data_IF_598896487217
#
_entry.id   IF_598896487217
#
_cell.length_a   1.000
_cell.length_b   1.000
_cell.length_c   1.000
_cell.angle_alpha   90.00
_cell.angle_beta   90.00
_cell.angle_gamma   90.00
#
_symmetry.space_group_name_H-M   'P 1'
#
loop_
_entity.id
_entity.type
_entity.pdbx_description
1 polymer ?
#
# COMPACT_ATOMS: atom_id res chain seq x y z
N UNK A 1 29.65 0.30 11.27
CA UNK A 1 28.53 1.06 10.16
C UNK A 1 27.71 0.60 9.90
N UNK A 2 26.76 -0.44 10.35
CA UNK A 2 25.33 -0.89 9.97
C UNK A 2 25.04 -0.37 11.07
N UNK A 3 25.06 -0.39 12.68
CA UNK A 3 25.30 0.66 13.46
C UNK A 3 24.44 1.91 13.74
N UNK A 4 25.56 2.72 12.33
CA UNK A 4 25.02 3.96 12.35
C UNK A 4 23.54 4.42 11.16
N UNK A 5 23.68 2.86 10.80
CA UNK A 5 21.93 3.11 9.93
C UNK A 5 20.74 3.07 11.04
N UNK A 6 21.11 2.64 12.29
CA UNK A 6 20.05 2.35 13.25
C UNK A 6 19.74 2.74 13.96
N UNK A 7 18.48 3.18 14.75
CA UNK A 7 17.97 3.93 15.67
C UNK A 7 18.26 2.73 16.96
N UNK A 8 18.35 3.28 18.02
CA UNK A 8 18.38 2.66 19.32
C UNK A 8 17.04 1.43 19.13
N UNK A 9 15.89 1.99 18.83
CA UNK A 9 14.80 0.40 19.35
C UNK A 9 15.09 -0.06 18.45
N UNK A 10 15.44 -0.03 16.71
CA UNK A 10 15.96 -0.53 15.55
C UNK A 10 16.69 -1.60 16.11
N UNK A 11 18.01 -1.22 16.63
CA UNK A 11 19.27 -2.03 17.53
C UNK A 11 18.64 -3.00 18.15
N UNK A 12 17.71 -2.78 19.50
CA UNK A 12 17.57 -3.35 20.18
C UNK A 12 16.58 -4.53 19.19
N UNK A 13 15.42 -4.55 18.24
CA UNK A 13 15.21 -5.19 17.68
C UNK A 13 15.94 -6.41 17.23
N UNK A 14 16.87 -5.80 16.40
CA UNK A 14 17.47 -6.67 15.78
C UNK A 14 18.60 -8.06 16.52
N UNK A 15 18.95 -6.52 17.73
CA UNK A 15 19.19 -8.16 18.79
C UNK A 15 18.15 -8.85 19.05
N UNK A 16 17.11 -8.43 19.41
CA UNK A 16 16.22 -10.01 19.80
C UNK A 16 15.68 -10.54 18.69
N UNK A 17 15.22 -10.14 17.73
CA UNK A 17 14.58 -10.92 16.31
C UNK A 17 15.55 -11.10 15.71
N UNK A 18 16.88 -10.84 15.46
CA UNK A 18 17.95 -10.94 14.61
C UNK A 18 17.96 -10.30 12.94
N UNK A 19 16.58 -9.79 13.07
CA UNK A 19 16.48 -8.96 11.86
C UNK A 19 15.90 -7.98 12.18
N UNK A 20 16.03 -7.00 10.91
CA UNK A 20 15.30 -5.05 11.19
C UNK A 20 14.88 -4.92 9.50
N UNK A 21 13.56 -5.11 9.28
CA UNK A 21 13.42 -4.17 8.36
C UNK A 21 13.74 -2.72 8.72
N UNK A 22 13.41 -1.67 7.60
CA UNK A 22 13.42 0.32 8.24
C UNK A 22 13.62 0.57 6.84
N UNK A 23 12.98 2.30 6.84
CA UNK A 23 13.68 2.69 5.42
C UNK A 23 14.73 3.71 6.30
N UNK A 24 15.21 4.26 4.64
CA UNK A 24 16.39 4.72 5.49
C UNK A 24 16.60 6.23 4.55
N UNK A 25 16.47 7.52 4.82
CA UNK A 25 17.12 8.33 3.66
C UNK A 25 18.60 9.07 3.97
N UNK A 26 19.10 9.00 2.68
CA UNK A 26 20.28 10.03 2.71
C UNK A 26 20.22 10.94 2.39
N UNK A 27 20.11 11.96 3.02
CA UNK A 27 20.23 13.16 2.72
C UNK A 27 18.98 13.54 1.30
N UNK A 28 18.92 14.04 0.64
CA UNK A 28 18.51 14.25 -0.38
C UNK A 28 18.64 13.75 -1.86
N UNK A 29 19.67 12.31 -1.57
CA UNK A 29 20.47 11.46 -2.74
C UNK A 29 19.73 10.52 -3.01
N UNK A 30 18.76 10.09 -1.89
CA UNK A 30 17.89 9.22 -2.12
C UNK A 30 17.48 8.17 -0.90
N UNK A 31 16.19 7.41 -0.92
CA UNK A 31 15.68 6.73 -0.07
C UNK A 31 15.84 4.92 -0.31
N UNK A 32 16.29 4.26 1.18
CA UNK A 32 16.50 2.76 0.43
C UNK A 32 15.58 1.94 1.85
N UNK A 33 15.09 1.00 1.23
CA UNK A 33 14.49 0.12 2.20
C UNK A 33 16.00 -0.74 2.49
N UNK A 34 15.92 -1.03 3.93
CA UNK A 34 17.32 -1.72 4.14
C UNK A 34 16.61 -2.69 5.36
N UNK A 35 17.07 -4.28 4.77
CA UNK A 35 17.35 -5.46 5.64
C UNK A 35 18.38 -5.65 6.39
N UNK A 36 18.25 -5.33 7.50
CA UNK A 36 19.70 -5.93 8.48
C UNK A 36 19.71 -7.46 8.94
N UNK A 37 20.42 -8.10 9.00
CA UNK A 37 20.27 -9.69 9.30
C UNK A 37 21.37 -10.15 9.59
N UNK A 38 21.55 -11.26 10.99
CA UNK A 38 22.62 -12.34 11.22
C UNK A 38 23.15 -12.88 10.64
N UNK A 39 23.94 -12.89 9.84
CA UNK A 39 24.82 -14.56 8.74
C UNK A 39 26.10 -14.63 9.54
N UNK A 40 26.38 -16.34 9.85
CA UNK A 40 27.72 -16.78 10.23
C UNK A 40 28.28 -15.82 11.61
N UNK A 41 27.31 -15.04 12.20
CA UNK A 41 27.94 -14.42 13.74
C UNK A 41 28.07 -13.15 12.99
N UNK A 42 28.43 -12.54 11.62
CA UNK A 42 28.29 -11.25 10.98
C UNK A 42 27.16 -10.63 10.68
N UNK A 43 27.01 -9.15 10.37
CA UNK A 43 25.80 -8.89 10.16
C UNK A 43 26.02 -8.80 8.40
N UNK A 44 24.84 -9.29 7.80
CA UNK A 44 24.32 -8.66 6.75
C UNK A 44 23.41 -7.68 6.60
N UNK A 45 23.24 -6.66 5.59
CA UNK A 45 22.13 -5.55 5.13
C UNK A 45 22.20 -5.60 3.65
N UNK A 46 20.80 -5.38 3.26
CA UNK A 46 20.42 -5.51 1.79
C UNK A 46 19.96 -4.41 1.99
N UNK A 47 20.28 -3.12 0.93
CA UNK A 47 19.77 -2.00 0.63
C UNK A 47 19.14 -2.02 -0.58
N UNK A 48 17.77 -1.49 -0.45
CA UNK A 48 17.13 -1.80 -1.80
C UNK A 48 17.05 0.03 -2.17
N UNK A 49 17.46 0.05 -3.43
CA UNK A 49 17.07 1.89 -3.61
C UNK A 49 15.77 2.30 -3.68
N UNK A 50 14.99 2.90 -3.28
CA UNK A 50 13.47 3.32 -3.55
C UNK A 50 13.49 4.68 -4.25
N UNK A 51 12.47 4.18 -5.54
CA UNK A 51 12.42 5.19 -7.11
C UNK A 51 12.15 6.71 -5.78
N UNK A 52 12.76 7.83 -6.31
CA UNK A 52 12.23 9.37 -5.75
C UNK A 52 11.66 9.75 -6.74
N UNK A 53 11.05 9.34 -8.58
CA UNK A 53 10.07 10.01 -8.93
C UNK A 53 8.56 9.01 -9.13
N UNK A 54 7.95 9.26 -9.32
CA UNK A 54 6.41 8.73 -9.47
C UNK A 54 6.10 8.80 -10.88
N UNK A 55 6.23 7.98 -11.80
CA UNK A 55 5.99 8.00 -12.99
C UNK A 55 4.15 7.85 -13.12
N UNK A 56 3.81 8.77 -14.32
CA UNK A 56 2.83 8.75 -14.70
C UNK A 56 2.02 7.12 -15.46
N UNK A 57 1.26 7.36 -15.33
CA UNK A 57 0.54 5.92 -16.42
C UNK A 57 1.12 5.85 -17.39
N UNK A 58 1.16 6.92 -18.40
CA UNK A 58 1.37 7.12 -19.79
C UNK A 58 3.18 6.86 -19.91
N UNK A 59 3.77 6.61 -18.96
CA UNK A 59 5.34 6.76 -19.06
C UNK A 59 5.72 5.80 -18.67
N UNK A 60 4.34 4.59 -17.07
CA UNK A 60 4.79 3.10 -17.44
C UNK A 60 4.23 2.46 -18.39
N UNK A 61 3.21 3.31 -19.45
CA UNK A 61 2.68 2.48 -20.46
C UNK A 61 1.95 1.47 -20.36
N UNK A 62 0.86 1.87 -18.98
CA UNK A 62 -0.40 1.18 -18.70
C UNK A 62 -1.58 1.39 -19.39
N UNK A 63 -2.85 0.56 -19.78
CA UNK A 63 -3.57 1.26 -20.38
C UNK A 63 -4.50 2.66 -19.85
N UNK A 64 -4.77 3.54 -20.58
CA UNK A 64 -5.27 4.57 -20.15
C UNK A 64 -6.93 4.56 -19.63
N UNK A 65 -7.37 3.48 -19.56
CA UNK A 65 -8.68 3.03 -18.91
C UNK A 65 -8.21 2.83 -17.54
N UNK A 66 -7.25 2.56 -16.83
CA UNK A 66 -7.45 2.78 -15.68
C UNK A 66 -7.18 4.26 -14.82
N UNK A 67 -6.62 5.36 -15.63
CA UNK A 67 -7.11 6.91 -14.98
C UNK A 67 -8.41 6.81 -14.69
N UNK A 68 -9.42 6.53 -15.40
CA UNK A 68 -11.10 6.31 -15.20
C UNK A 68 -10.77 6.27 -13.63
N UNK A 69 -10.86 5.14 -13.22
CA UNK A 69 -11.15 4.92 -11.62
C UNK A 69 -10.28 6.11 -10.95
N UNK A 70 -9.38 7.08 -10.97
CA UNK A 70 -8.63 8.31 -9.95
C UNK A 70 -9.82 9.17 -10.32
N UNK A 71 -10.93 9.36 -10.58
CA UNK A 71 -12.01 10.45 -11.12
C UNK A 71 -13.21 9.92 -9.95
N UNK A 72 -13.83 8.89 -9.43
CA UNK A 72 -14.53 7.98 -8.43
C UNK A 72 -14.00 8.84 -7.60
N UNK A 73 -15.31 9.28 -6.86
CA UNK A 73 -15.76 10.03 -5.00
C UNK A 73 -15.46 8.82 -4.04
N UNK A 74 -15.87 7.51 -4.57
CA UNK A 74 -15.77 6.50 -3.62
C UNK A 74 -15.69 5.29 -4.42
N UNK A 75 -15.73 4.12 -3.67
CA UNK A 75 -15.15 2.45 -4.24
C UNK A 75 -14.27 1.76 -3.76
N UNK A 76 -14.16 0.98 -4.59
CA UNK A 76 -12.85 -0.01 -4.06
C UNK A 76 -12.23 -0.55 -5.15
N UNK A 77 -10.67 0.13 -5.55
CA UNK A 77 -10.18 -0.63 -6.71
C UNK A 77 -8.75 -1.36 -6.11
N UNK A 78 -8.50 -2.19 -7.25
CA UNK A 78 -7.37 -3.58 -6.49
C UNK A 78 -6.63 -3.31 -7.53
N UNK A 79 -5.17 -2.88 -7.26
CA UNK A 79 -4.10 -3.42 -7.88
C UNK A 79 -3.13 -4.53 -7.28
N UNK A 80 -3.33 -6.08 -8.62
CA UNK A 80 -3.36 -7.42 -7.83
C UNK A 80 -1.60 -7.43 -8.95
N UNK A 81 -1.25 -9.01 -8.68
CA UNK A 81 -0.22 -9.64 -9.28
C UNK A 81 0.65 -10.03 -7.90
N UNK A 82 1.97 -11.06 -8.57
CA UNK A 82 3.09 -10.97 -7.29
C UNK A 82 3.51 -10.46 -7.08
N UNK A 83 4.67 -10.60 -6.39
CA UNK A 83 6.00 -9.44 -5.52
C UNK A 83 6.72 -8.99 -6.52
N UNK A 84 6.79 -8.14 -6.61
CA UNK A 84 7.98 -7.25 -7.72
C UNK A 84 7.44 -7.10 -8.85
N UNK A 85 5.98 -7.14 -9.51
CA UNK A 85 5.39 -7.13 -10.30
C UNK A 85 4.88 -5.44 -10.79
N UNK A 86 5.39 -4.87 -10.33
CA UNK A 86 5.11 -3.23 -10.23
C UNK A 86 3.47 -2.68 -9.66
N UNK A 87 2.97 -3.45 -8.69
CA UNK A 87 1.39 -2.97 -7.75
C UNK A 87 1.83 -1.69 -7.19
N UNK A 88 2.70 -1.33 -6.67
CA UNK A 88 3.20 -0.25 -5.70
C UNK A 88 3.60 1.00 -6.48
N UNK A 89 3.90 0.85 -7.78
CA UNK A 89 4.21 1.73 -8.63
C UNK A 89 3.11 2.40 -9.75
N UNK A 90 2.21 1.52 -9.86
CA UNK A 90 0.71 1.51 -10.05
C UNK A 90 0.34 2.19 -9.61
N UNK A 91 0.41 1.88 -7.93
CA UNK A 91 -0.44 2.60 -7.21
C UNK A 91 -0.05 3.52 -6.33
N UNK A 92 0.95 4.35 -6.58
CA UNK A 92 1.73 5.38 -6.52
C UNK A 92 1.08 6.19 -7.65
N UNK A 93 1.03 5.80 -8.92
CA UNK A 93 1.00 6.29 -10.58
C UNK A 93 -0.34 7.53 -10.53
N UNK A 94 -1.76 6.39 -9.97
CA UNK A 94 -2.83 6.54 -9.56
C UNK A 94 -3.07 7.58 -8.44
N UNK A 95 -2.65 7.55 -7.48
CA UNK A 95 -2.58 8.65 -6.32
C UNK A 95 -1.91 9.73 -6.55
N UNK A 96 -1.30 9.74 -7.25
CA UNK A 96 -0.39 10.72 -7.68
C UNK A 96 -1.07 11.75 -8.99
N UNK A 97 -1.67 10.68 -9.58
CA UNK A 97 -2.74 11.82 -10.42
C UNK A 97 -3.85 12.42 -9.95
N UNK A 98 -4.37 11.51 -8.88
CA UNK A 98 -5.29 12.30 -7.88
C UNK A 98 -4.62 13.27 -7.38
N UNK A 99 -3.77 13.55 -6.62
CA UNK A 99 -3.04 14.66 -6.12
C UNK A 99 -2.63 15.99 -6.67
N UNK A 100 -2.70 15.71 -8.19
CA UNK A 100 -2.36 16.78 -9.05
C UNK A 100 -3.78 17.23 -9.74
N UNK A 101 -5.06 16.21 -9.82
CA UNK A 101 -6.32 16.97 -10.30
C UNK A 101 -7.27 17.09 -9.12
N UNK A 102 -7.32 17.14 -7.90
CA UNK A 102 -8.02 16.60 -7.12
C UNK A 102 -7.67 18.34 -5.77
N UNK A 103 -8.76 18.08 -4.95
CA UNK A 103 -8.83 18.85 -3.55
C UNK A 103 -8.99 17.92 -2.59
N UNK A 104 -8.28 17.09 -2.67
CA UNK A 104 -8.77 15.65 -1.68
C UNK A 104 -7.79 15.82 -0.36
N UNK A 105 -7.96 14.99 0.67
CA UNK A 105 -7.05 14.58 1.59
C UNK A 105 -6.72 12.86 1.60
N UNK A 106 -5.66 12.29 1.28
CA UNK A 106 -5.52 11.09 0.22
C UNK A 106 -4.57 11.10 1.53
N UNK A 107 -4.92 9.48 2.25
CA UNK A 107 -4.16 9.08 3.25
C UNK A 107 -3.77 7.77 2.74
N UNK A 108 -2.32 7.01 2.75
CA UNK A 108 -1.62 6.32 2.75
C UNK A 108 -1.46 5.67 3.79
N UNK A 109 -1.24 4.01 3.83
CA UNK A 109 -1.00 3.14 4.95
C UNK A 109 -0.09 1.90 4.19
N UNK A 110 1.64 1.88 4.36
CA UNK A 110 2.30 0.92 3.88
C UNK A 110 2.98 0.55 4.58
N UNK A 111 3.87 -0.87 3.77
CA UNK A 111 5.08 -1.17 4.84
C UNK A 111 5.77 -1.72 3.96
N UNK A 112 7.41 -0.83 4.17
CA UNK A 112 7.17 0.34 4.42
C UNK A 112 7.02 1.32 3.33
N UNK A 113 7.08 2.63 3.82
CA UNK A 113 6.66 3.23 2.54
C UNK A 113 7.37 3.57 0.91
N UNK A 114 7.07 2.95 0.13
CA UNK A 114 7.12 2.90 -1.34
C UNK A 114 7.96 4.09 -2.06
N UNK A 115 6.87 5.20 -2.12
CA UNK A 115 6.91 6.51 -2.94
C UNK A 115 6.56 7.80 -1.68
N UNK A 116 7.07 8.63 -2.50
CA UNK A 116 7.14 9.79 -1.72
C UNK A 116 6.43 10.62 -2.51
N UNK A 117 4.78 10.67 -2.19
CA UNK A 117 3.76 12.25 -2.58
C UNK A 117 4.79 13.74 -2.42
N UNK A 118 4.96 14.26 -3.20
CA UNK A 118 5.10 15.51 -2.74
C UNK A 118 3.49 16.01 -2.99
N UNK A 119 3.02 17.02 -1.90
CA UNK A 119 1.71 17.32 -1.87
C UNK A 119 1.77 18.58 -3.35
N UNK A 120 0.46 18.70 -4.05
CA UNK A 120 -0.06 19.54 -4.57
C UNK A 120 -0.72 19.77 -4.86
N UNK A 121 -2.05 19.70 -4.92
CA UNK A 121 -3.42 19.65 -4.82
C UNK A 121 -4.05 19.14 -3.71
N UNK A 122 -3.65 17.87 -3.22
CA UNK A 122 -4.09 17.66 -2.10
C UNK A 122 -3.48 17.49 -1.03
N UNK A 123 -3.93 17.33 0.14
CA UNK A 123 -3.36 17.13 1.60
C UNK A 123 -2.93 15.61 1.49
N UNK A 124 -1.72 15.39 1.42
CA UNK A 124 -1.42 13.63 1.24
C UNK A 124 -0.52 13.85 3.03
N UNK A 125 -1.02 12.23 3.38
CA UNK A 125 -0.53 11.86 5.05
C UNK A 125 -0.23 10.30 4.49
N UNK A 126 1.13 10.06 4.52
CA UNK A 126 1.91 8.55 4.76
C UNK A 126 1.88 7.97 5.91
N UNK A 127 1.78 6.76 6.13
CA UNK A 127 1.75 6.07 7.64
C UNK A 127 2.34 5.03 6.97
N UNK A 128 3.95 4.68 7.77
CA UNK A 128 4.56 3.54 7.84
C UNK A 128 4.23 2.66 8.68
N UNK A 129 3.47 1.28 8.66
CA UNK A 129 3.35 0.39 9.60
C UNK A 129 4.93 0.06 10.38
N UNK A 130 4.97 -0.11 11.78
CA UNK A 130 6.05 -0.36 12.81
C UNK A 130 7.21 0.86 13.02
N UNK A 131 6.51 2.35 12.55
CA UNK A 131 6.91 3.57 12.31
C UNK A 131 6.03 4.59 13.11
N UNK A 132 4.85 4.79 12.17
CA UNK A 132 4.06 5.32 12.25
C UNK A 132 2.91 5.21 12.85
N UNK A 133 2.40 3.49 13.16
CA UNK A 133 1.35 2.56 13.12
C UNK A 133 1.81 1.23 13.56
N UNK A 134 0.98 0.82 14.54
CA UNK A 134 1.52 -0.60 15.07
C UNK A 134 1.24 -1.69 13.98
N UNK A 135 0.09 -1.19 13.14
CA UNK A 135 -0.32 -2.31 12.02
C UNK A 135 -1.26 -1.74 11.18
N UNK A 136 -1.81 -2.53 10.01
CA UNK A 136 -2.69 -1.80 8.35
C UNK A 136 -4.03 -1.56 9.46
N UNK A 137 -4.62 -2.86 10.20
CA UNK A 137 -5.74 -2.52 10.65
C UNK A 137 -6.06 -1.42 11.78
N UNK A 138 -5.52 -1.00 12.39
CA UNK A 138 -5.20 -0.37 13.20
C UNK A 138 -5.18 0.78 12.76
N UNK A 139 -4.43 1.20 11.65
CA UNK A 139 -4.31 2.62 11.03
C UNK A 139 -5.82 2.63 10.10
N UNK A 140 -6.12 1.78 9.33
CA UNK A 140 -7.05 1.86 8.48
C UNK A 140 -8.59 2.02 9.32
N UNK A 141 -8.70 1.71 10.47
CA UNK A 141 -10.17 1.94 11.87
C UNK A 141 -9.81 3.49 12.09
N UNK A 142 -8.68 3.81 12.12
CA UNK A 142 -8.19 5.54 12.43
C UNK A 142 -8.49 6.19 11.48
N UNK A 143 -7.83 5.86 10.46
CA UNK A 143 -8.25 6.81 9.09
C UNK A 143 -9.57 7.18 8.57
N UNK A 144 -10.29 6.25 9.06
CA UNK A 144 -11.74 6.91 9.14
C UNK A 144 -12.40 7.92 9.97
N UNK A 145 -11.50 8.39 10.76
CA UNK A 145 -11.59 9.70 11.51
C UNK A 145 -10.87 11.12 11.56
N UNK A 146 -10.22 10.73 10.12
CA UNK A 146 -8.90 11.06 9.73
C UNK A 146 -9.50 12.28 8.76
N UNK A 147 -10.85 12.35 7.98
CA UNK A 147 -11.58 13.27 6.85
C UNK A 147 -10.62 12.83 5.86
N UNK A 148 -10.43 11.49 5.54
CA UNK A 148 -9.97 11.23 4.55
C UNK A 148 -11.24 11.21 3.23
N UNK A 149 -10.68 11.17 1.89
CA UNK A 149 -11.55 11.54 0.54
C UNK A 149 -10.66 9.92 -0.20
N UNK A 150 -9.49 10.09 -0.06
CA UNK A 150 -8.95 8.85 -0.80
C UNK A 150 -7.88 8.00 -0.11
N UNK A 151 -8.20 6.74 0.17
CA UNK A 151 -7.28 5.79 1.21
C UNK A 151 -6.56 4.90 0.13
N UNK A 152 -5.18 4.78 0.49
CA UNK A 152 -4.31 3.79 0.00
C UNK A 152 -3.74 3.21 1.00
N UNK A 153 -4.34 1.40 0.81
CA UNK A 153 -3.52 0.86 1.79
C UNK A 153 -2.44 -0.74 0.88
N UNK A 154 -1.80 -0.39 1.08
CA UNK A 154 -0.18 -0.86 0.53
C UNK A 154 -0.34 -2.30 -0.44
N UNK A 155 -1.22 -3.34 1.19
CA UNK A 155 -1.33 -5.02 1.11
C UNK A 155 -2.53 -4.81 1.95
N UNK A 156 -3.53 -6.11 1.26
CA UNK A 156 -4.55 -6.57 2.69
C UNK A 156 -4.10 -8.29 2.11
N UNK A 157 -3.59 -8.41 3.61
CA UNK A 157 -3.01 -9.74 3.81
C UNK A 157 -4.52 -10.18 4.60
N UNK A 158 -4.57 -9.71 5.38
CA UNK A 158 -5.76 -10.47 6.46
C UNK A 158 -7.43 -10.03 6.79
N UNK A 159 -8.37 -10.37 7.18
CA UNK A 159 -9.71 -10.56 6.89
C UNK A 159 -9.88 -9.11 7.80
N UNK A 160 -9.29 -8.81 8.63
CA UNK A 160 -10.26 -7.97 9.84
C UNK A 160 -9.74 -6.16 8.61
N UNK A 161 -8.62 -6.04 8.26
CA UNK A 161 -8.19 -4.73 7.15
C UNK A 161 -9.08 -5.06 6.04
N UNK A 162 -9.54 -6.57 5.27
CA UNK A 162 -10.05 -6.50 4.39
C UNK A 162 -11.47 -5.74 4.47
N UNK A 163 -12.34 -6.48 5.71
CA UNK A 163 -13.28 -5.70 6.36
C UNK A 163 -13.54 -4.64 6.08
N UNK A 164 -12.18 -3.83 6.89
CA UNK A 164 -12.21 -2.15 7.41
C UNK A 164 -12.01 -1.27 6.11
N UNK A 165 -11.73 -1.92 4.58
CA UNK A 165 -11.25 -1.63 3.57
C UNK A 165 -12.89 -1.67 2.76
N UNK A 166 -13.65 -2.35 2.85
CA UNK A 166 -14.95 -2.93 2.46
C UNK A 166 -15.72 -1.83 3.10
N UNK A 167 -15.41 -1.81 4.52
CA UNK A 167 -16.02 -0.54 4.69
C UNK A 167 -15.97 0.67 4.55
N UNK A 168 -15.09 0.99 4.44
CA UNK A 168 -14.56 2.66 3.98
C UNK A 168 -15.00 3.03 2.77
N UNK A 169 -14.89 2.07 1.79
CA UNK A 169 -15.76 1.99 0.61
C UNK A 169 -16.65 2.28 0.20
N UNK A 170 -17.63 1.70 1.20
CA UNK A 170 -19.30 1.19 1.48
C UNK A 170 -19.35 2.84 2.14
N UNK A 171 -18.81 3.46 2.96
CA UNK A 171 -18.96 4.26 3.68
C UNK A 171 -18.77 6.42 2.75
N UNK A 172 -17.92 6.16 1.72
CA UNK A 172 -18.09 6.88 0.61
C UNK A 172 -16.92 7.57 0.51
N UNK A 173 -15.54 7.03 0.96
CA UNK A 173 -14.61 6.52 0.27
C UNK A 173 -14.10 6.13 -1.01
N UNK A 174 -13.13 6.77 -1.50
CA UNK A 174 -12.01 6.16 -2.38
C UNK A 174 -10.98 5.06 -1.77
N UNK A 175 -11.13 3.86 -2.28
CA UNK A 175 -9.74 2.89 -1.30
C UNK A 175 -9.39 2.12 -2.78
N UNK A 176 -7.87 2.38 -2.77
CA UNK A 176 -7.06 2.11 -3.65
C UNK A 176 -6.11 0.40 -2.69
N UNK A 177 -6.18 -0.01 -3.38
CA UNK A 177 -4.91 -1.44 -2.46
C UNK A 177 -4.70 -2.90 -3.32
N UNK A 178 -3.66 -3.18 -2.83
CA UNK A 178 -3.26 -4.64 -3.44
C UNK A 178 -3.29 -5.93 -2.58
N UNK A 179 -3.49 -7.13 -3.34
CA UNK A 179 -3.57 -8.25 -3.41
C UNK A 179 -2.64 -8.90 -4.02
N UNK A 180 -2.15 -10.09 -3.62
CA UNK A 180 -1.48 -10.78 -3.89
C UNK A 180 -2.18 -12.31 -4.67
N UNK A 181 -2.82 -12.01 -5.86
CA UNK A 181 -3.76 -13.16 -6.66
C UNK A 181 -2.85 -12.85 -8.40
N UNK A 182 -3.32 -13.84 -8.55
CA UNK A 182 -2.71 -14.02 -9.90
C UNK A 182 -3.29 -12.92 -10.97
N UNK A 183 -5.14 -12.95 -10.79
CA UNK A 183 -6.09 -12.59 -11.97
C UNK A 183 -7.61 -11.93 -10.96
N UNK A 184 -8.53 -11.57 -11.45
CA UNK A 184 -9.64 -11.11 -11.05
C UNK A 184 -10.52 -11.73 -10.42
N UNK A 185 -10.44 -12.93 -11.05
CA UNK A 185 -11.58 -14.05 -10.29
C UNK A 185 -11.27 -14.11 -9.34
N UNK A 186 -10.05 -14.64 -9.24
CA UNK A 186 -9.22 -15.49 -7.98
C UNK A 186 -8.74 -14.41 -6.98
N UNK A 187 -8.82 -13.17 -7.20
CA UNK A 187 -9.14 -11.77 -5.65
C UNK A 187 -10.22 -11.74 -5.67
N UNK A 188 -11.02 -11.67 -6.05
CA UNK A 188 -12.78 -12.22 -5.46
C UNK A 188 -12.58 -13.03 -4.82
N UNK A 189 -12.63 -14.36 -4.87
CA UNK A 189 -12.80 -15.61 -4.39
C UNK A 189 -11.69 -15.53 -3.16
N UNK A 190 -10.56 -15.09 -2.84
CA UNK A 190 -9.48 -14.98 -1.85
C UNK A 190 -10.35 -14.15 -0.60
N UNK A 191 -10.98 -12.81 -1.31
CA UNK A 191 -11.60 -12.09 -0.85
C UNK A 191 -12.66 -12.84 0.26
N UNK A 192 -13.57 -13.51 -0.72
CA UNK A 192 -14.31 -14.12 0.35
C UNK A 192 -14.32 -15.18 0.99
N UNK A 193 -13.43 -15.85 0.55
CA UNK A 193 -12.59 -17.42 1.44
C UNK A 193 -11.91 -17.09 2.73
N UNK A 194 -11.18 -15.66 2.54
CA UNK A 194 -10.96 -15.10 4.02
C UNK A 194 -11.84 -14.93 5.33
N UNK A 195 -13.17 -15.00 4.90
CA UNK A 195 -14.21 -14.77 6.10
C UNK A 195 -14.87 -16.39 6.34
N UNK A 196 -15.23 -16.10 7.71
CA UNK A 196 -15.64 -17.60 8.00
C UNK A 196 -17.20 -17.43 7.41
N UNK A 197 -17.65 -19.22 7.25
CA UNK A 197 -19.16 -18.91 6.35
C UNK A 197 -20.04 -17.96 6.28
N UNK A 198 -20.61 -17.74 8.01
CA UNK A 198 -21.41 -16.75 8.08
C UNK A 198 -21.29 -15.63 7.64
N UNK A 199 -20.02 -14.62 7.23
CA UNK A 199 -20.05 -13.62 6.89
C UNK A 199 -19.68 -13.61 5.28
N UNK A 200 -19.77 -14.78 4.77
CA UNK A 200 -19.31 -14.41 2.88
C UNK A 200 -20.21 -13.87 2.62
N UNK A 201 -21.34 -14.12 2.72
CA UNK A 201 -22.39 -14.04 1.82
C UNK A 201 -22.68 -11.81 2.21
N UNK A 202 -22.36 -11.67 3.19
CA UNK A 202 -22.53 -10.51 3.73
C UNK A 202 -21.40 -9.45 2.55
N UNK A 203 -19.79 -10.18 3.09
CA UNK A 203 -18.56 -9.55 2.15
C UNK A 203 -19.41 -9.85 0.69
N UNK A 204 -19.24 -10.72 0.12
CA UNK A 204 -19.75 -10.87 -1.56
C UNK A 204 -20.83 -9.55 -1.55
N UNK A 205 -21.77 -9.53 -0.69
CA UNK A 205 -22.92 -7.75 -1.25
C UNK A 205 -22.14 -6.86 -0.93
N UNK A 206 -21.53 -6.54 0.23
CA UNK A 206 -20.78 -5.17 -0.18
C UNK A 206 -19.72 -5.27 -1.18
N UNK A 207 -19.10 -5.98 -1.06
CA UNK A 207 -18.30 -6.32 -2.77
C UNK A 207 -18.78 -6.00 -3.97
N UNK A 208 -19.76 -6.42 -3.90
CA UNK A 208 -20.51 -6.38 -4.72
C UNK A 208 -21.26 -4.83 -5.22
N UNK A 209 -21.42 -3.89 -4.04
CA UNK A 209 -21.88 -2.25 -4.22
C UNK A 209 -20.67 -1.39 -4.54
N UNK A 210 -19.46 -2.13 -4.09
CA UNK A 210 -18.14 -1.21 -3.42
C UNK A 210 -17.26 -1.35 -4.36
N UNK A 211 -17.20 -2.40 -5.47
CA UNK A 211 -16.06 -2.80 -6.08
C UNK A 211 -16.46 -2.17 -7.46
N UNK A 212 -15.18 -1.10 -7.69
CA UNK A 212 -14.55 -0.43 -8.94
C UNK A 212 -14.22 -1.39 -10.33
N UNK A 213 -13.11 -2.10 -9.87
CA UNK A 213 -12.25 -2.99 -10.61
C UNK A 213 -11.17 -3.90 -10.30
N UNK A 214 -10.29 -4.31 -10.42
CA UNK A 214 -9.21 -5.31 -10.52
C UNK A 214 -8.96 -5.22 -11.59
N UNK A 215 -7.39 -4.91 -11.62
CA UNK A 215 -6.38 -4.58 -12.32
C UNK A 215 -5.12 -5.58 -11.97
N UNK A 216 -4.91 -6.93 -12.64
CA UNK A 216 -4.06 -7.70 -12.92
C UNK A 216 -2.92 -7.43 -13.40
N UNK A 217 -1.94 -7.16 -12.84
CA UNK A 217 0.06 -6.72 -13.41
C UNK A 217 0.72 -7.95 -13.46
N UNK A 218 1.89 -7.79 -14.70
CA UNK A 218 2.23 -9.12 -14.82
C UNK A 218 3.71 -8.14 -15.58
N UNK A 219 4.72 -8.40 -14.91
CA UNK A 219 6.09 -7.58 -15.88
C UNK A 219 6.63 -9.22 -16.44
N UNK A 220 6.96 -8.73 -17.69
CA UNK A 220 7.35 -9.64 -18.83
C UNK A 220 9.00 -9.06 -18.89
N UNK A 221 9.87 -10.34 -19.09
CA UNK A 221 10.80 -10.26 -19.85
C UNK A 221 11.13 -9.24 -21.06
#
# INVERSE_FOLDING_TARGET
MVDSLLTKEQAEKLEREREVDFSYSFKDKGRFRINVFHQRNFLGAALRLIPAEIRTVEQLRLPPIINQFTRYNQGFFLVVGPSGHGKSTTLAALVDEINHKRNDHIITIEDPIEYLFLQDRCIVDQREVGSDTLSFHRALRAVLRQDPDVIMVGELRDPETMSTAITAAETGHLVFASIHTNNASQTIDRIIDSFPSGQQNQIRTQLSATLLGVFSQRLIP
#
